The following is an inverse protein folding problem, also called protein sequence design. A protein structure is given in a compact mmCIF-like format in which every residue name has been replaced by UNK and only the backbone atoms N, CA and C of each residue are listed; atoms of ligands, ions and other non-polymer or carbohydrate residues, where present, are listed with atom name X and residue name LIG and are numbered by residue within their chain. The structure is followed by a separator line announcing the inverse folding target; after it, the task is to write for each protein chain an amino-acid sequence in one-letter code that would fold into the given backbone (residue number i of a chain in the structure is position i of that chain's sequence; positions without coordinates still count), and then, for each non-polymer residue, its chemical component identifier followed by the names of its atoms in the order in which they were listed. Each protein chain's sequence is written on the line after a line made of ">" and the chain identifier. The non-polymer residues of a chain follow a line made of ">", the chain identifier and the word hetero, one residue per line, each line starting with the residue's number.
data_IF_248190965994
#
_entry.id   IF_248190965994
#
_cell.length_a   1.000
_cell.length_b   1.000
_cell.length_c   1.000
_cell.angle_alpha   90.00
_cell.angle_beta   90.00
_cell.angle_gamma   90.00
#
_symmetry.space_group_name_H-M   'P 1'
#
loop_
_entity.id
_entity.type
_entity.pdbx_description
1 polymer ?
#
# COMPACT_ATOMS: atom_id res chain seq x y z
N UNK A 1 1.24 14.67 -5.37
CA UNK A 1 1.14 13.59 -6.22
C UNK A 1 2.47 12.68 -6.37
N UNK A 2 3.07 11.82 -6.18
CA UNK A 2 4.66 11.49 -6.46
C UNK A 2 3.95 9.85 -6.09
N UNK A 3 4.93 9.10 -7.41
CA UNK A 3 4.39 7.85 -7.58
C UNK A 3 5.37 6.64 -6.46
N UNK A 4 5.03 6.15 -5.52
CA UNK A 4 5.44 5.56 -4.59
C UNK A 4 5.37 3.83 -4.52
N UNK A 5 6.60 3.45 -4.65
CA UNK A 5 6.23 1.97 -4.11
C UNK A 5 6.60 1.61 -2.58
N UNK A 6 5.87 0.49 -2.45
CA UNK A 6 5.75 0.18 -0.86
C UNK A 6 5.84 -1.39 -1.00
N UNK A 7 7.05 -1.42 -0.08
CA UNK A 7 8.03 -3.01 0.31
C UNK A 7 7.31 -3.17 1.26
N UNK A 8 6.44 -4.50 1.45
CA UNK A 8 6.06 -5.16 2.27
C UNK A 8 4.76 -4.75 2.40
N UNK A 9 3.58 -4.49 1.45
CA UNK A 9 2.93 -4.48 1.16
C UNK A 9 2.09 -5.67 1.95
N UNK A 10 0.67 -5.39 2.60
CA UNK A 10 0.43 -6.61 3.45
C UNK A 10 -1.23 -5.69 3.44
N UNK A 11 -2.32 -6.90 3.88
CA UNK A 11 -3.58 -6.26 3.64
C UNK A 11 -4.25 -6.68 5.38
N UNK A 12 -3.05 -6.48 6.39
CA UNK A 12 -3.08 -6.70 7.48
C UNK A 12 -3.20 -5.42 8.47
N UNK A 13 -4.34 -4.39 8.13
CA UNK A 13 -4.52 -3.55 9.11
C UNK A 13 -3.52 -2.81 10.06
N UNK A 14 -3.57 -3.92 10.73
CA UNK A 14 -2.55 -3.58 12.01
C UNK A 14 -0.84 -2.97 11.66
N UNK A 15 -0.38 -3.02 10.49
CA UNK A 15 1.03 -3.24 9.84
C UNK A 15 1.16 -1.88 9.33
N UNK A 16 2.05 -1.05 9.75
CA UNK A 16 2.78 0.08 9.41
C UNK A 16 2.42 0.32 7.60
N UNK A 17 2.88 -0.82 6.76
CA UNK A 17 2.68 -0.97 5.88
C UNK A 17 1.42 -0.49 4.79
N UNK A 18 -0.09 -0.66 5.99
CA UNK A 18 -1.28 -0.83 5.57
C UNK A 18 -1.24 0.70 5.83
N UNK A 19 -0.94 1.11 6.76
CA UNK A 19 -1.21 2.35 7.71
C UNK A 19 -0.73 3.50 6.54
N UNK A 20 0.16 3.12 5.65
CA UNK A 20 1.52 4.33 5.65
C UNK A 20 0.94 3.87 3.83
N UNK A 21 -0.06 3.09 3.23
CA UNK A 21 -0.52 2.98 2.11
C UNK A 21 -1.78 3.93 2.18
N UNK A 22 -2.44 3.77 3.30
CA UNK A 22 -4.03 4.62 3.54
C UNK A 22 -3.38 5.83 3.42
N UNK A 23 -2.80 6.42 3.87
CA UNK A 23 -2.17 7.71 4.16
C UNK A 23 -1.40 8.10 2.53
N UNK A 24 -0.87 7.61 2.26
CA UNK A 24 -0.63 7.97 0.49
C UNK A 24 -1.56 7.95 -0.33
N UNK A 25 -2.43 7.30 -0.08
CA UNK A 25 -3.77 6.88 -1.02
C UNK A 25 -4.42 8.40 -0.99
N UNK A 26 -4.39 8.68 0.77
CA UNK A 26 -5.44 9.31 1.33
C UNK A 26 -4.98 11.45 0.74
N UNK A 27 -3.59 11.27 0.43
CA UNK A 27 -2.43 12.59 0.05
C UNK A 27 -2.53 12.59 -1.26
N UNK A 28 -3.16 11.66 -2.07
CA UNK A 28 -3.45 11.85 -3.02
C UNK A 28 -1.78 11.11 -3.97
N UNK A 29 -1.22 10.22 -3.15
CA UNK A 29 -0.28 9.58 -3.81
C UNK A 29 -0.54 7.98 -4.53
N UNK A 30 -0.21 8.11 -6.09
CA UNK A 30 -0.19 7.00 -6.39
C UNK A 30 0.44 5.67 -6.19
N UNK A 31 0.31 5.20 -5.39
CA UNK A 31 1.13 3.98 -4.98
C UNK A 31 1.18 2.83 -5.74
N UNK A 32 2.28 1.54 -5.40
CA UNK A 32 2.67 0.72 -6.21
C UNK A 32 3.12 -0.47 -4.66
N UNK A 33 1.95 -1.19 -4.11
CA UNK A 33 2.40 -2.24 -3.11
C UNK A 33 2.96 -3.44 -4.24
N UNK A 34 3.72 -4.19 -3.59
CA UNK A 34 4.88 -5.03 -3.57
C UNK A 34 4.82 -5.72 -1.93
N UNK A 35 4.35 -7.02 -2.07
CA UNK A 35 4.26 -8.14 -1.32
C UNK A 35 4.71 -9.34 -1.92
N UNK A 36 5.31 -10.04 -0.92
CA UNK A 36 5.91 -11.76 -1.19
C UNK A 36 4.04 -12.52 -0.93
N UNK A 37 3.21 -12.15 -0.24
CA UNK A 37 2.25 -12.67 -0.01
C UNK A 37 0.80 -12.21 -0.94
N UNK A 38 0.10 -12.63 -1.58
CA UNK A 38 -1.00 -12.16 -2.48
C UNK A 38 -2.05 -11.82 -1.80
N UNK A 39 -2.52 -10.14 -2.83
CA UNK A 39 -3.50 -9.80 -1.80
C UNK A 39 -4.08 -8.57 -2.36
N UNK A 40 -4.71 -7.68 -2.04
CA UNK A 40 -4.93 -6.87 -2.31
C UNK A 40 -5.34 -5.50 -1.01
N UNK A 41 -4.18 -4.64 -1.77
CA UNK A 41 -4.21 -3.03 -0.77
C UNK A 41 -4.76 -1.71 -1.11
N UNK A 42 -6.03 -1.44 -0.62
CA UNK A 42 -6.73 -0.20 -1.24
C UNK A 42 -6.92 -0.21 -2.32
N UNK A 43 -7.95 -1.28 -3.56
CA UNK A 43 -7.79 -1.68 -4.58
C UNK A 43 -6.51 -1.89 -5.65
N UNK A 44 -5.31 -2.18 -5.36
CA UNK A 44 -4.49 -2.42 -5.75
C UNK A 44 -3.32 -3.77 -5.19
N UNK A 45 -3.25 -4.48 -6.54
CA UNK A 45 -2.67 -6.11 -6.26
C UNK A 45 -1.25 -5.79 -5.70
N UNK A 46 -0.99 -6.11 -5.16
CA UNK A 46 0.64 -6.97 -4.20
C UNK A 46 0.97 -7.59 -4.65
#
# INVERSE_FOLDING_TARGET
>A
MKKTMIIGATTNQGRYAYIAAEMLNEYGHEIVPVGIKKGEVLGQLD
#
